data_IF_734717604292
#
_entry.id   IF_734717604292
#
_cell.length_a   1.000
_cell.length_b   1.000
_cell.length_c   1.000
_cell.angle_alpha   90.00
_cell.angle_beta   90.00
_cell.angle_gamma   90.00
#
_symmetry.space_group_name_H-M   'P 1'
#
loop_
_entity.id
_entity.type
_entity.pdbx_description
1 polymer ?
#
# COMPACT_ATOMS: atom_id res chain seq x y z
N UNK A 1 10.22 -17.85 -17.80
CA UNK A 1 8.99 -17.57 -17.51
C UNK A 1 8.56 -16.01 -17.96
N UNK A 2 7.58 -15.89 -18.81
CA UNK A 2 7.35 -14.43 -19.86
C UNK A 2 6.85 -13.20 -18.60
N UNK A 3 7.06 -12.21 -19.00
CA UNK A 3 6.37 -10.80 -17.74
C UNK A 3 4.87 -10.82 -17.68
N UNK A 4 4.59 -11.68 -18.97
CA UNK A 4 2.93 -11.51 -19.03
C UNK A 4 2.41 -12.83 -18.47
N UNK A 5 3.25 -14.26 -18.27
CA UNK A 5 2.69 -15.29 -17.53
C UNK A 5 3.02 -14.85 -15.57
N UNK A 6 3.75 -14.03 -15.44
CA UNK A 6 4.08 -13.80 -14.17
C UNK A 6 2.74 -12.83 -13.86
N UNK A 7 2.75 -11.82 -14.30
CA UNK A 7 1.73 -10.58 -14.41
C UNK A 7 0.38 -11.72 -14.01
N UNK A 8 0.10 -12.21 -15.04
CA UNK A 8 -1.04 -13.52 -15.11
C UNK A 8 -1.41 -14.05 -13.50
N UNK A 9 0.10 -15.07 -13.09
CA UNK A 9 -0.25 -15.33 -12.03
C UNK A 9 -1.06 -14.52 -10.26
N UNK A 10 0.21 -13.26 -11.09
CA UNK A 10 -0.03 -12.57 -9.40
C UNK A 10 -1.43 -12.09 -9.72
N UNK A 11 -2.06 -11.76 -11.01
CA UNK A 11 -3.31 -11.31 -10.64
C UNK A 11 -4.42 -12.30 -10.21
N UNK A 12 -4.02 -13.81 -10.52
CA UNK A 12 -5.23 -15.27 -10.22
C UNK A 12 -4.94 -15.28 -8.93
N UNK A 13 -3.53 -14.62 -8.17
CA UNK A 13 -3.26 -15.23 -6.94
C UNK A 13 -4.08 -13.99 -6.41
N UNK A 14 -3.94 -12.54 -6.71
CA UNK A 14 -4.74 -11.55 -5.98
C UNK A 14 -6.01 -11.96 -5.93
N UNK A 15 -6.83 -12.53 -6.91
CA UNK A 15 -8.29 -12.25 -6.61
C UNK A 15 -8.21 -13.83 -5.93
N UNK A 16 -7.87 -14.37 -6.02
CA UNK A 16 -8.22 -15.67 -4.53
C UNK A 16 -7.94 -14.87 -3.14
N UNK A 17 -6.90 -14.68 -2.86
CA UNK A 17 -6.35 -14.01 -1.30
C UNK A 17 -7.50 -12.90 -1.08
N UNK A 18 -7.77 -11.70 -1.80
CA UNK A 18 -9.11 -11.16 -2.05
C UNK A 18 -10.29 -11.52 -1.16
N UNK A 19 -10.86 -12.16 -2.02
CA UNK A 19 -11.67 -13.43 -1.58
C UNK A 19 -11.60 -13.63 -0.65
N UNK A 20 -10.65 -13.91 0.28
CA UNK A 20 -10.95 -14.19 1.83
C UNK A 20 -10.69 -13.30 2.31
N UNK A 21 -9.62 -12.34 2.06
CA UNK A 21 -9.83 -10.60 2.87
C UNK A 21 -11.54 -10.22 3.05
N UNK A 22 -11.96 -10.22 2.14
CA UNK A 22 -13.21 -10.11 1.77
C UNK A 22 -14.18 -10.65 2.60
N UNK A 23 -14.00 -11.70 2.71
CA UNK A 23 -15.32 -12.39 3.67
C UNK A 23 -14.31 -11.76 5.28
N UNK A 24 -13.39 -11.86 5.57
CA UNK A 24 -13.01 -11.24 6.84
C UNK A 24 -13.40 -9.77 6.97
N UNK A 25 -12.86 -9.14 6.08
CA UNK A 25 -12.98 -7.32 6.23
C UNK A 25 -13.08 -6.77 4.89
N UNK A 26 -14.10 -6.46 4.14
CA UNK A 26 -14.59 -6.38 3.25
C UNK A 26 -14.09 -4.50 2.91
N UNK A 27 -14.03 -3.58 3.98
CA UNK A 27 -13.21 -2.31 3.83
C UNK A 27 -12.11 -2.37 3.32
N UNK A 28 -11.31 -3.27 3.77
CA UNK A 28 -9.62 -3.47 3.46
C UNK A 28 -9.30 -3.93 2.12
N UNK A 29 -10.46 -5.04 1.51
CA UNK A 29 -10.52 -5.36 0.46
C UNK A 29 -10.72 -3.55 -0.94
N UNK A 30 -11.93 -2.67 -0.37
CA UNK A 30 -12.33 -2.22 -1.40
C UNK A 30 -11.24 -1.10 -1.07
N UNK A 31 -10.50 -0.75 0.12
CA UNK A 31 -9.50 0.54 0.21
C UNK A 31 -8.57 -0.49 -1.05
N UNK A 32 -7.71 -1.68 -0.84
CA UNK A 32 -6.97 -2.11 -1.32
C UNK A 32 -6.75 -1.77 -3.14
N UNK A 33 -8.16 -2.03 -3.31
CA UNK A 33 -8.54 -1.85 -4.75
C UNK A 33 -8.06 -0.47 -5.22
N UNK A 34 -8.21 0.43 -4.36
CA UNK A 34 -8.40 2.05 -4.96
C UNK A 34 -6.86 2.19 -5.13
N UNK A 35 -6.02 1.94 -3.80
CA UNK A 35 -4.54 1.90 -4.04
C UNK A 35 -4.30 1.44 -5.32
N UNK A 36 -4.59 -0.18 -5.56
CA UNK A 36 -4.14 -0.38 -6.87
C UNK A 36 -4.70 -0.07 -8.03
N UNK A 37 -5.36 0.65 -8.17
CA UNK A 37 -5.75 1.26 -9.54
C UNK A 37 -5.05 2.94 -9.53
N UNK A 38 -5.18 3.84 -8.62
CA UNK A 38 -3.92 4.34 -8.58
C UNK A 38 -2.79 4.21 -8.57
N UNK A 39 -1.75 2.86 -7.87
CA UNK A 39 -0.47 2.67 -8.18
C UNK A 39 -0.37 2.41 -9.55
N UNK A 40 -1.35 1.95 -10.22
CA UNK A 40 -1.04 1.24 -11.49
C UNK A 40 -1.44 2.37 -12.38
N UNK A 41 -2.03 3.63 -12.31
CA UNK A 41 -2.14 4.79 -13.01
C UNK A 41 -0.91 5.25 -12.52
N UNK A 42 -0.08 5.48 -11.67
CA UNK A 42 1.00 6.40 -11.27
C UNK A 42 2.54 5.27 -12.02
N UNK A 43 2.49 4.44 -12.30
CA UNK A 43 4.21 3.70 -12.42
C UNK A 43 4.23 3.59 -13.34
N UNK A 44 3.42 3.84 -14.45
CA UNK A 44 4.11 3.87 -16.31
C UNK A 44 4.55 5.51 -16.17
N UNK A 45 4.33 6.42 -15.65
CA UNK A 45 5.08 7.74 -15.33
C UNK A 45 6.22 8.06 -14.33
N UNK A 46 6.63 6.89 -14.01
CA UNK A 46 8.44 6.74 -12.86
C UNK A 46 9.47 6.94 -13.72
N UNK A 47 10.22 7.61 -13.56
CA UNK A 47 11.12 6.97 -14.45
C UNK A 47 12.05 6.36 -13.83
N UNK A 48 13.16 5.48 -15.01
CA UNK A 48 13.58 3.70 -14.41
C UNK A 48 13.69 2.95 -13.16
N UNK A 49 11.92 2.65 -13.29
CA UNK A 49 11.51 1.50 -12.40
C UNK A 49 11.76 0.86 -12.34
N UNK A 50 11.95 -0.35 -11.42
CA UNK A 50 12.31 -2.00 -12.08
C UNK A 50 10.85 -2.91 -12.46
N UNK A 51 9.96 -1.75 -12.15
CA UNK A 51 8.55 -2.73 -12.62
C UNK A 51 8.08 -2.50 -14.11
N UNK A 52 8.90 -1.72 -14.75
CA UNK A 52 8.28 -1.18 -16.52
C UNK A 52 8.07 -2.27 -16.75
N UNK A 53 6.96 -2.15 -17.30
CA UNK A 53 6.07 -3.25 -17.98
C UNK A 53 5.66 -4.27 -17.14
N UNK A 54 5.38 -4.36 -15.68
CA UNK A 54 5.05 -5.18 -14.89
C UNK A 54 4.03 -4.60 -14.65
N UNK A 55 2.88 -4.11 -15.27
CA UNK A 55 1.99 -3.48 -14.38
C UNK A 55 0.72 -4.43 -14.02
N UNK A 56 0.43 -5.31 -14.68
CA UNK A 56 -0.67 -6.29 -13.75
C UNK A 56 -0.28 -6.68 -11.99
N UNK A 57 1.64 -7.34 -12.32
CA UNK A 57 1.96 -7.68 -11.04
C UNK A 57 2.32 -6.61 -9.99
N UNK A 58 2.51 -4.94 -10.68
CA UNK A 58 2.62 -3.64 -9.48
C UNK A 58 0.90 -3.54 -9.19
N UNK A 59 -0.14 -3.84 -9.84
CA UNK A 59 -1.50 -4.08 -9.79
C UNK A 59 -1.77 -5.03 -8.30
N UNK A 60 -1.14 -6.24 -8.21
CA UNK A 60 -1.31 -7.22 -7.22
C UNK A 60 -0.48 -7.01 -6.36
N UNK A 61 0.45 -6.57 -5.90
CA UNK A 61 1.20 -5.58 -5.30
C UNK A 61 0.75 -5.02 -4.43
N UNK A 62 -0.32 -3.76 -5.14
CA UNK A 62 -0.71 -2.50 -4.13
C UNK A 62 -1.91 -3.45 -3.68
N UNK A 63 -2.91 -4.29 -4.14
CA UNK A 63 -3.90 -4.33 -3.96
C UNK A 63 -3.53 -5.91 -2.60
N UNK A 64 -2.52 -6.05 -2.25
CA UNK A 64 -2.42 -7.27 -1.62
C UNK A 64 -1.87 -6.74 -0.53
N UNK A 65 -1.48 -5.52 -0.41
CA UNK A 65 -0.15 -4.72 0.26
C UNK A 65 -0.78 -4.84 1.67
N UNK A 66 -2.12 -4.98 2.13
CA UNK A 66 -3.01 -5.23 3.76
C UNK A 66 -3.32 -6.68 3.63
N UNK A 67 -2.56 -7.73 3.17
CA UNK A 67 -3.35 -9.35 3.00
C UNK A 67 -3.24 -9.50 4.54
N UNK A 68 -1.91 -9.15 4.97
CA UNK A 68 -2.08 -9.78 6.48
C UNK A 68 -2.90 -9.33 7.48
N UNK A 69 -3.97 -8.07 7.27
CA UNK A 69 -4.73 -8.13 7.97
C UNK A 69 -5.91 -9.39 8.15
N UNK A 70 -5.72 -10.05 7.60
CA UNK A 70 -6.83 -11.61 7.86
C UNK A 70 -6.01 -12.37 8.96
N UNK A 71 -5.07 -11.88 9.52
CA UNK A 71 -4.85 -11.99 11.12
C UNK A 71 -4.94 -11.42 12.39
N UNK A 72 -5.28 -10.08 11.78
CA UNK A 72 -5.77 -9.39 12.49
C UNK A 72 -7.18 -9.27 12.67
N UNK A 73 -7.89 -9.61 13.99
CA UNK A 73 -8.85 -9.79 15.31
C UNK A 73 -10.04 -8.53 13.97
N UNK A 74 -11.27 -9.38 14.01
CA UNK A 74 -12.26 -7.81 13.17
C UNK A 74 -12.70 -7.65 14.01
N UNK A 75 -12.67 -7.70 15.42
CA UNK A 75 -13.35 -6.82 16.17
C UNK A 75 -12.04 -5.23 16.47
N UNK A 76 -10.84 -5.96 16.63
CA UNK A 76 -9.94 -4.39 16.73
C UNK A 76 -10.01 -3.76 14.63
N UNK A 77 -10.14 -4.60 13.42
CA UNK A 77 -10.28 -3.78 12.43
C UNK A 77 -11.53 -3.16 12.65
N UNK A 78 -12.71 -3.32 12.64
CA UNK A 78 -14.10 -2.85 12.38
C UNK A 78 -14.17 -1.68 13.92
N UNK A 79 -13.54 -1.65 14.95
CA UNK A 79 -13.49 -1.26 16.23
C UNK A 79 -14.06 0.71 15.95
N UNK A 80 -15.02 1.25 16.35
CA UNK A 80 -16.13 2.03 15.77
C UNK A 80 -14.85 3.50 16.53
N UNK A 81 -13.77 2.76 17.05
CA UNK A 81 -12.94 4.15 17.88
C UNK A 81 -11.59 4.06 17.56
N UNK A 82 -10.77 4.87 18.41
CA UNK A 82 -9.13 4.63 18.32
C UNK A 82 -9.03 3.41 19.02
N UNK A 83 -7.80 2.81 18.39
CA UNK A 83 -7.24 1.63 19.19
C UNK A 83 -6.56 2.05 20.45
N UNK A 84 -6.72 1.05 21.33
CA UNK A 84 -5.75 0.91 22.27
C UNK A 84 -4.01 1.00 21.81
N UNK A 85 -3.28 1.17 22.78
CA UNK A 85 -1.83 0.96 22.44
C UNK A 85 -1.80 -0.80 21.96
N UNK A 86 -1.97 -1.57 22.83
CA UNK A 86 -1.91 -3.71 22.27
C UNK A 86 -2.40 -3.63 21.10
N UNK A 87 -3.91 -2.88 20.79
CA UNK A 87 -4.86 -3.16 19.53
C UNK A 87 -3.82 -2.36 18.36
N UNK A 88 -3.10 -1.27 18.51
CA UNK A 88 -2.52 -0.84 17.53
C UNK A 88 -1.28 -2.00 17.30
N UNK A 89 -0.68 -2.21 18.20
CA UNK A 89 0.65 -3.36 18.28
C UNK A 89 -0.05 -4.32 17.43
N UNK A 90 -1.25 -4.93 17.64
CA UNK A 90 -1.75 -5.85 16.92
C UNK A 90 -1.52 -5.58 15.67
N UNK A 91 -2.35 -4.50 15.14
CA UNK A 91 -2.23 -4.18 13.84
C UNK A 91 -0.69 -4.18 13.46
N UNK A 92 -0.34 -3.53 13.64
CA UNK A 92 1.35 -3.18 13.31
C UNK A 92 2.26 -3.99 12.88
N UNK A 93 1.91 -5.44 13.05
CA UNK A 93 2.27 -7.11 12.77
C UNK A 93 1.78 -7.12 11.04
N UNK A 94 0.87 -6.47 10.94
CA UNK A 94 0.13 -7.68 9.04
C UNK A 94 1.41 -6.74 8.56
N UNK A 95 1.79 -6.01 8.29
CA UNK A 95 2.80 -6.27 7.11
C UNK A 95 3.85 -7.46 7.39
N UNK A 96 4.46 -8.03 7.87
CA UNK A 96 4.86 -9.12 8.66
C UNK A 96 4.15 -10.51 8.30
N UNK A 97 3.16 -10.61 8.83
CA UNK A 97 1.74 -11.51 8.49
C UNK A 97 1.40 -11.78 6.97
N UNK A 98 1.56 -10.45 6.27
CA UNK A 98 1.49 -10.26 4.54
C UNK A 98 2.78 -11.08 3.99
N UNK A 99 4.33 -10.68 4.55
CA UNK A 99 5.31 -11.44 4.31
C UNK A 99 5.14 -13.06 4.26
N UNK A 100 4.63 -13.06 5.16
CA UNK A 100 3.90 -14.84 5.52
C UNK A 100 3.27 -15.43 4.46
N UNK A 101 2.02 -14.77 3.98
CA UNK A 101 1.05 -15.51 3.60
C UNK A 101 1.36 -14.81 2.04
N UNK A 102 2.24 -14.29 2.06
CA UNK A 102 2.82 -14.13 0.27
C UNK A 102 3.82 -14.88 -0.35
N UNK A 103 5.09 -15.02 0.85
CA UNK A 103 5.58 -16.09 0.46
C UNK A 103 5.03 -17.63 0.60
N UNK A 104 4.14 -17.94 0.86
CA UNK A 104 3.98 -19.25 1.16
C UNK A 104 2.94 -19.75 -0.06
N UNK A 105 2.20 -18.40 -0.58
CA UNK A 105 1.46 -18.64 -1.70
C UNK A 105 2.38 -18.27 -2.94
N UNK A 106 3.04 -18.29 -2.75
CA UNK A 106 4.19 -17.91 -3.97
C UNK A 106 4.36 -17.30 -4.83
N UNK A 107 4.19 -15.74 -4.08
CA UNK A 107 4.41 -14.56 -4.82
C UNK A 107 5.29 -13.98 -5.23
N UNK A 108 5.57 -13.26 -6.08
CA UNK A 108 6.54 -13.26 -6.88
C UNK A 108 7.17 -11.81 -5.85
N UNK A 109 8.84 -12.05 -5.26
CA UNK A 109 9.29 -10.77 -4.59
C UNK A 109 8.62 -9.51 -4.77
N UNK A 110 8.71 -8.60 -5.86
CA UNK A 110 7.39 -7.65 -5.80
C UNK A 110 6.61 -7.40 -5.39
N UNK A 111 5.36 -8.46 -5.19
CA UNK A 111 4.36 -8.16 -4.14
C UNK A 111 4.77 -8.61 -3.02
N UNK A 112 5.52 -9.70 -2.70
CA UNK A 112 6.00 -9.38 -1.36
C UNK A 112 6.68 -8.54 -0.31
N UNK A 113 7.96 -7.68 -1.01
CA UNK A 113 8.30 -6.49 -0.52
C UNK A 113 7.33 -5.26 -0.56
N UNK A 114 6.00 -5.19 -1.64
CA UNK A 114 5.89 -4.13 -1.39
C UNK A 114 4.65 -4.17 -0.36
N UNK A 115 3.85 -5.34 0.02
CA UNK A 115 3.25 -5.71 1.69
C UNK A 115 4.10 -5.47 2.82
N UNK A 116 5.65 -6.03 2.96
CA UNK A 116 5.85 -5.60 3.94
C UNK A 116 6.97 -4.39 4.22
N UNK A 117 6.91 -3.45 3.04
CA UNK A 117 7.50 -2.57 3.66
C UNK A 117 7.21 -1.34 3.13
N UNK A 118 5.38 -1.06 2.61
CA UNK A 118 4.82 0.17 2.71
C UNK A 118 4.81 0.80 3.69
N UNK A 119 4.86 0.41 5.17
CA UNK A 119 5.06 1.34 6.47
C UNK A 119 6.49 1.82 6.56
N UNK A 120 7.49 1.58 6.01
CA UNK A 120 9.04 1.52 6.42
C UNK A 120 8.58 3.67 5.95
N UNK A 121 9.38 3.81 6.75
CA UNK A 121 9.47 5.96 6.41
C UNK A 121 11.00 6.08 5.96
N UNK A 122 11.02 6.96 4.84
CA UNK A 122 12.04 7.24 4.50
C UNK A 122 13.08 7.57 5.40
N UNK A 123 13.25 8.26 6.34
CA UNK A 123 14.07 8.55 7.47
C UNK A 123 14.50 7.30 8.58
N UNK A 124 14.12 6.23 8.27
CA UNK A 124 13.96 5.67 9.12
C UNK A 124 14.09 5.74 10.73
N UNK A 125 12.74 6.49 10.81
CA UNK A 125 12.40 7.01 12.40
C UNK A 125 12.05 5.74 13.04
N UNK A 126 11.73 5.91 14.00
CA UNK A 126 10.74 4.34 15.19
C UNK A 126 9.59 4.60 14.38
N UNK A 127 9.15 5.83 13.82
CA UNK A 127 7.90 5.18 13.48
C UNK A 127 7.31 4.81 11.86
N UNK A 128 8.27 3.98 11.47
CA UNK A 128 8.37 2.83 10.19
C UNK A 128 8.75 1.79 10.74
N UNK A 129 7.87 1.13 10.43
CA UNK A 129 8.04 -0.52 10.56
C UNK A 129 7.87 -1.19 9.68
N UNK A 130 8.10 -2.89 9.62
CA UNK A 130 8.36 -3.54 10.46
C UNK A 130 10.08 -3.76 10.53
N UNK A 131 11.09 -3.52 9.53
CA UNK A 131 12.12 -3.45 9.15
C UNK A 131 12.85 -2.33 9.59
N UNK A 132 12.64 -0.86 10.12
CA UNK A 132 13.26 0.34 9.87
C UNK A 132 14.22 0.70 8.63
N UNK A 133 13.59 0.03 7.65
CA UNK A 133 14.94 0.31 6.72
C UNK A 133 14.77 1.95 6.67
N UNK A 134 15.78 2.72 5.95
CA UNK A 134 15.35 4.01 6.07
C UNK A 134 16.46 3.74 4.08
N UNK A 135 15.40 5.46 3.47
CA UNK A 135 15.97 6.00 1.67
C UNK A 135 15.83 4.46 0.96
N UNK A 136 16.98 4.43 0.35
CA UNK A 136 16.68 3.38 -0.96
C UNK A 136 16.70 1.66 -0.37
N UNK A 137 17.01 1.77 1.45
CA UNK A 137 16.78 0.20 1.46
C UNK A 137 15.70 -0.02 1.36
N UNK A 138 14.41 1.30 1.49
CA UNK A 138 13.15 0.61 1.18
C UNK A 138 12.82 0.34 -0.05
N UNK A 139 12.45 -0.87 -0.68
CA UNK A 139 12.00 -1.26 -2.33
C UNK A 139 11.26 -0.63 -2.99
N UNK A 140 11.52 0.65 -3.81
CA UNK A 140 10.99 1.10 -4.84
C UNK A 140 9.44 1.19 -4.76
N UNK A 141 8.70 -0.09 -5.04
CA UNK A 141 7.13 -0.85 -5.11
C UNK A 141 6.56 -0.29 -3.96
N UNK A 142 7.61 -0.29 -2.52
CA UNK A 142 6.71 -0.28 -0.84
C UNK A 142 6.65 1.57 -0.98
N UNK A 143 7.17 2.06 -1.65
CA UNK A 143 7.73 3.80 -1.47
C UNK A 143 6.45 4.05 -2.22
N UNK A 144 6.61 3.48 -3.70
CA UNK A 144 5.75 4.28 -4.22
C UNK A 144 3.85 3.42 -3.75
N UNK A 145 3.72 2.47 -3.10
CA UNK A 145 2.50 2.26 -2.41
C UNK A 145 2.60 2.84 -0.96
N UNK A 146 3.36 3.19 -0.51
CA UNK A 146 3.33 3.74 1.00
C UNK A 146 2.97 5.08 0.72
N UNK A 147 2.83 6.20 -0.15
CA UNK A 147 2.46 7.84 -0.55
C UNK A 147 1.63 7.59 -0.68
N UNK A 148 0.95 6.72 -1.88
CA UNK A 148 -0.68 6.20 -2.55
C UNK A 148 -1.69 5.95 -1.02
N UNK A 149 -1.27 4.82 -0.46
CA UNK A 149 -1.95 4.25 0.72
C UNK A 149 -2.26 5.46 1.50
N UNK A 150 -1.27 6.24 1.74
CA UNK A 150 -1.60 7.41 2.60
C UNK A 150 -2.50 8.65 1.78
N UNK A 151 -2.58 8.83 0.99
CA UNK A 151 -3.44 9.31 0.63
C UNK A 151 -4.81 8.95 0.08
N UNK A 152 -5.13 7.94 -0.07
CA UNK A 152 -6.09 7.15 0.25
C UNK A 152 -7.29 6.94 1.70
N UNK A 153 -6.23 6.41 2.11
CA UNK A 153 -6.38 6.88 3.86
C UNK A 153 -6.49 7.43 4.24
N UNK A 154 -6.23 8.67 4.02
CA UNK A 154 -6.54 10.41 4.69
C UNK A 154 -8.03 10.86 3.43
N UNK A 155 -8.17 10.27 2.49
CA UNK A 155 -9.49 10.87 1.79
C UNK A 155 -10.48 10.30 1.93
N UNK A 156 -10.30 8.79 2.46
CA UNK A 156 -11.73 8.33 2.97
C UNK A 156 -12.06 8.75 4.19
N UNK A 157 -13.69 9.03 4.43
CA UNK A 157 -14.27 8.71 5.71
C UNK A 157 -14.28 8.22 6.34
N UNK A 158 -13.96 7.92 7.85
CA UNK A 158 -13.67 6.95 8.74
C UNK A 158 -14.86 7.26 9.82
N UNK A 159 -15.40 6.28 10.32
CA UNK A 159 -16.61 6.71 11.55
C UNK A 159 -16.67 7.39 12.51
N UNK A 160 -15.32 7.81 12.76
CA UNK A 160 -15.26 9.03 13.30
C UNK A 160 -14.30 10.61 13.24
N UNK A 161 -14.06 10.47 11.66
CA UNK A 161 -13.49 11.51 10.87
C UNK A 161 -13.89 11.59 9.58
N UNK A 162 -14.19 12.54 9.05
CA UNK A 162 -14.43 13.10 7.36
C UNK A 162 -13.24 12.67 6.98
N UNK A 163 -13.02 12.10 5.48
CA UNK A 163 -12.25 12.54 4.86
C UNK A 163 -11.38 13.94 4.40
N UNK A 164 -10.21 14.06 4.39
CA UNK A 164 -9.53 15.13 3.59
C UNK A 164 -9.64 15.46 2.41
N UNK A 165 -10.10 16.49 1.55
CA UNK A 165 -10.13 16.98 0.09
C UNK A 165 -8.61 16.34 -0.36
N UNK A 166 -9.21 15.62 -1.88
CA UNK A 166 -7.34 15.65 -2.00
C UNK A 166 -6.49 16.48 -2.05
N UNK A 167 -6.78 18.04 -2.29
CA UNK A 167 -6.00 18.80 -2.35
C UNK A 167 -5.34 19.24 -0.49
N UNK A 168 -6.37 18.84 0.31
CA UNK A 168 -5.42 19.03 1.47
C UNK A 168 -4.67 17.84 1.58
N UNK A 169 -4.77 16.42 1.53
CA UNK A 169 -4.58 15.18 1.29
C UNK A 169 -2.49 14.88 0.75
N UNK A 170 -3.23 15.74 -0.73
CA UNK A 170 -1.43 16.52 -1.33
C UNK A 170 -0.74 17.21 -0.21
N UNK A 171 -0.95 18.41 -0.03
CA UNK A 171 -0.27 18.58 0.95
C UNK A 171 0.24 17.83 2.18
N UNK A 172 -0.69 17.14 2.86
CA UNK A 172 -0.29 16.35 4.11
C UNK A 172 1.28 15.07 3.40
N UNK A 173 1.00 14.86 2.19
CA UNK A 173 2.13 13.87 1.54
C UNK A 173 3.58 14.74 1.03
N UNK A 174 3.29 15.86 0.89
CA UNK A 174 4.17 17.23 0.76
C UNK A 174 4.64 17.58 1.60
N UNK A 175 4.20 17.44 2.93
CA UNK A 175 4.84 17.92 4.32
C UNK A 175 5.59 16.47 4.85
N UNK A 176 5.03 15.42 4.57
CA UNK A 176 5.81 13.94 4.72
C UNK A 176 7.12 13.47 3.87
N UNK A 177 7.21 14.83 2.79
CA UNK A 177 8.23 14.66 1.79
C UNK A 177 9.47 14.63 2.89
N UNK A 178 10.62 13.18 2.63
CA UNK A 178 11.94 13.48 3.28
C UNK A 178 12.14 12.55 4.65
N UNK A 179 10.47 12.71 5.27
CA UNK A 179 10.40 12.13 6.65
C UNK A 179 10.14 10.54 6.70
N UNK A 180 8.54 11.03 6.30
CA UNK A 180 7.79 9.68 5.59
C UNK A 180 7.84 9.23 4.80
N UNK A 181 8.02 9.66 3.36
CA UNK A 181 7.78 9.53 1.97
C UNK A 181 9.30 9.66 1.78
N UNK A 182 9.43 9.31 0.16
CA UNK A 182 10.45 9.19 -0.46
C UNK A 182 10.58 11.10 -1.45
N UNK A 183 10.85 11.89 -1.07
CA UNK A 183 11.27 12.90 -1.50
C UNK A 183 10.97 13.36 -3.29
N UNK A 184 11.88 12.38 -3.68
CA UNK A 184 11.96 12.35 -5.37
C UNK A 184 10.68 12.13 -6.22
N UNK A 185 9.90 10.72 -5.43
CA UNK A 185 8.81 10.75 -5.40
C UNK A 185 7.31 10.91 -5.43
N UNK A 186 7.37 11.97 -4.17
CA UNK A 186 6.29 12.42 -4.08
C UNK A 186 6.95 13.76 -5.13
N UNK A 187 7.92 14.33 -5.15
CA UNK A 187 8.46 15.78 -6.04
C UNK A 187 7.68 15.33 -7.89
N UNK A 188 7.85 14.13 -7.98
CA UNK A 188 7.20 13.44 -9.20
C UNK A 188 5.91 12.82 -9.47
N UNK A 189 5.23 12.98 -8.46
CA UNK A 189 4.04 12.57 -8.06
C UNK A 189 3.08 14.17 -8.23
N UNK A 190 3.48 15.19 -7.46
CA UNK A 190 3.07 16.46 -7.69
C UNK A 190 2.95 16.86 -8.54
N UNK A 191 4.57 16.89 -9.52
CA UNK A 191 4.37 17.88 -10.66
C UNK A 191 3.47 17.13 -11.63
N UNK A 192 3.22 15.56 -11.67
CA UNK A 192 2.06 14.93 -12.75
C UNK A 192 1.40 15.14 -12.24
N UNK A 193 0.71 15.81 -11.28
CA UNK A 193 -0.79 15.62 -11.21
C UNK A 193 -1.35 14.17 -11.04
N UNK A 194 -0.81 13.33 -10.44
CA UNK A 194 -0.99 11.83 -10.58
C UNK A 194 -1.95 11.25 -9.94
N UNK A 195 -2.04 11.90 -8.38
CA UNK A 195 -2.91 11.60 -7.66
C UNK A 195 -4.39 12.59 -7.29
N UNK A 196 -5.48 11.93 -8.29
CA UNK A 196 -6.45 12.93 -8.34
C UNK A 196 -7.50 11.27 -8.07
N UNK A 197 -8.53 11.92 -7.31
CA UNK A 197 -9.93 11.23 -7.49
C UNK A 197 -10.30 10.26 -8.67
N UNK A 198 -10.63 11.33 -10.01
CA UNK A 198 -11.50 10.97 -10.90
C UNK A 198 -10.38 9.73 -11.95
N UNK A 199 -9.23 9.51 -11.34
CA UNK A 199 -8.01 8.19 -11.55
C UNK A 199 -9.41 6.99 -11.62
N UNK A 200 -9.68 7.30 -10.46
CA UNK A 200 -10.60 5.50 -9.79
C UNK A 200 -12.06 5.38 -10.33
N UNK A 201 -12.36 6.64 -11.54
CA UNK A 201 -13.65 6.34 -11.58
C UNK A 201 -13.96 5.17 -13.09
#
# INVERSE_FOLDING_TARGET
VSPDSVGAASLALAATLLAALHAHHPATVAHGLRVAHLVAGIAPHLPDEPWRGRIAEVYAAAALHDIGKLLVPLAILAAPRALSPDEWRCVTYHPSHSRAILERAGASPLVVEASWAHHEWWDGSPNGYPRRLSGDEIPAIARLVSVVDAFDAMSEDRPYRAGLTPAAALREIERGAGSQFDPQLVACVLAQGLLSRDIAA
#
